data_IF_300547159108
#
_entry.id   IF_300547159108
#
_cell.length_a   1.000
_cell.length_b   1.000
_cell.length_c   1.000
_cell.angle_alpha   90.00
_cell.angle_beta   90.00
_cell.angle_gamma   90.00
#
_symmetry.space_group_name_H-M   'P 1'
#
loop_
_entity.id
_entity.type
_entity.pdbx_description
1 polymer ?
#
# COMPACT_ATOMS: atom_id res chain seq x y z
N UNK A 1 39.07 -50.48 -6.85
CA UNK A 1 40.01 -50.17 -7.31
C UNK A 1 39.95 -49.38 -8.86
N UNK A 2 39.37 -48.04 -8.87
CA UNK A 2 39.08 -47.03 -8.34
C UNK A 2 37.83 -46.11 -8.98
N UNK A 3 37.54 -45.26 -8.68
CA UNK A 3 36.38 -43.91 -8.62
C UNK A 3 37.06 -43.49 -10.06
N UNK A 4 36.12 -43.11 -11.25
CA UNK A 4 35.99 -41.49 -10.54
C UNK A 4 34.17 -41.26 -11.29
N UNK A 5 33.16 -40.55 -10.88
CA UNK A 5 31.88 -39.90 -10.99
C UNK A 5 32.78 -38.62 -11.36
N UNK A 6 32.28 -38.60 -12.85
CA UNK A 6 32.33 -37.21 -12.97
C UNK A 6 31.02 -36.71 -13.78
N UNK A 7 30.29 -36.22 -12.51
CA UNK A 7 29.85 -34.44 -12.18
C UNK A 7 28.76 -34.01 -13.05
N UNK A 8 27.51 -34.13 -13.23
CA UNK A 8 26.37 -33.47 -13.23
C UNK A 8 26.75 -31.87 -13.13
N UNK A 9 26.98 -31.28 -14.31
CA UNK A 9 27.22 -29.78 -14.34
C UNK A 9 25.72 -29.14 -14.08
N UNK A 10 25.24 -29.19 -12.98
CA UNK A 10 24.19 -28.08 -12.36
C UNK A 10 24.44 -26.65 -12.45
N UNK A 11 24.31 -26.51 -13.74
CA UNK A 11 23.89 -25.46 -13.97
C UNK A 11 22.87 -24.31 -13.20
N UNK A 12 23.53 -23.65 -12.11
CA UNK A 12 23.00 -23.03 -10.94
C UNK A 12 22.41 -21.68 -11.73
N UNK A 13 21.18 -22.12 -11.88
CA UNK A 13 20.58 -21.08 -12.86
C UNK A 13 20.35 -20.13 -11.71
N UNK A 14 21.03 -19.23 -11.12
CA UNK A 14 20.96 -17.61 -10.52
C UNK A 14 19.50 -16.75 -11.15
N UNK A 15 18.57 -17.71 -10.43
CA UNK A 15 16.85 -17.37 -10.89
C UNK A 15 17.30 -15.67 -9.97
N UNK A 16 17.38 -14.66 -10.49
CA UNK A 16 17.63 -12.84 -9.72
C UNK A 16 16.11 -13.30 -9.26
N UNK A 17 15.96 -12.96 -8.21
CA UNK A 17 14.54 -12.82 -7.35
C UNK A 17 14.15 -11.66 -7.82
N UNK A 18 13.50 -11.26 -8.94
CA UNK A 18 12.30 -10.07 -8.70
C UNK A 18 11.79 -10.05 -8.14
N UNK A 19 11.94 -8.99 -7.09
CA UNK A 19 11.23 -8.64 -6.15
C UNK A 19 10.17 -7.84 -6.82
N UNK A 20 9.04 -8.54 -7.22
CA UNK A 20 7.99 -7.71 -8.24
C UNK A 20 7.11 -6.75 -7.13
N UNK A 21 7.61 -5.53 -7.73
CA UNK A 21 6.68 -4.27 -6.95
C UNK A 21 5.19 -4.59 -7.51
N UNK A 22 4.37 -4.46 -6.59
CA UNK A 22 2.70 -4.81 -6.95
C UNK A 22 1.65 -4.35 -6.37
N UNK A 23 1.49 -3.04 -7.10
CA UNK A 23 1.10 -1.60 -6.71
C UNK A 23 -0.29 -1.62 -8.26
N UNK A 24 -1.48 -1.71 -7.57
CA UNK A 24 -2.27 -1.58 -8.49
C UNK A 24 -3.83 -0.96 -8.10
N UNK A 25 -4.33 -0.41 -9.13
CA UNK A 25 -5.82 0.04 -8.53
C UNK A 25 -6.63 -0.46 -8.77
N UNK A 26 -7.97 -0.78 -7.72
CA UNK A 26 -9.28 -1.93 -7.66
C UNK A 26 -10.19 -1.12 -7.36
N UNK A 27 -11.39 -1.80 -7.78
CA UNK A 27 -12.97 -1.00 -7.65
C UNK A 27 -12.98 -1.85 -6.04
N UNK A 28 -13.97 -0.81 -5.31
CA UNK A 28 -14.40 -0.82 -3.87
C UNK A 28 -15.80 -0.35 -3.87
N UNK A 29 -16.65 -0.90 -3.90
CA UNK A 29 -18.35 -0.30 -3.26
C UNK A 29 -18.12 -0.16 -1.71
N UNK A 30 -18.17 1.20 -2.07
CA UNK A 30 -18.50 2.01 -0.98
C UNK A 30 -20.03 2.59 -0.48
N UNK A 31 -20.74 2.41 0.34
CA UNK A 31 -22.05 3.15 0.93
C UNK A 31 -21.59 4.09 1.09
N UNK A 32 -22.22 5.38 0.85
CA UNK A 32 -22.00 7.08 1.01
C UNK A 32 -23.41 7.21 1.30
N UNK A 33 -23.69 8.26 2.35
CA UNK A 33 -24.68 8.87 2.86
C UNK A 33 -24.46 10.26 3.06
N UNK A 34 -25.56 11.01 2.11
CA UNK A 34 -25.52 12.47 2.61
C UNK A 34 -26.54 13.32 3.08
N UNK A 35 -26.62 14.26 4.00
CA UNK A 35 -27.82 14.97 4.52
C UNK A 35 -27.67 16.33 3.90
N UNK A 36 -29.17 16.80 3.37
CA UNK A 36 -29.04 18.21 2.97
C UNK A 36 -30.79 18.28 3.17
N UNK A 37 -30.42 20.03 3.50
CA UNK A 37 -31.97 20.47 3.53
C UNK A 37 -32.45 20.76 2.55
N UNK A 38 -34.10 20.66 2.35
CA UNK A 38 -34.90 20.75 1.22
C UNK A 38 -36.07 21.49 1.46
N UNK A 39 -36.07 22.65 0.32
CA UNK A 39 -37.19 23.49 0.51
C UNK A 39 -38.59 23.03 0.03
N UNK A 40 -39.35 22.28 0.39
CA UNK A 40 -40.28 21.68 0.10
C UNK A 40 -41.67 22.72 -0.48
N UNK A 41 -42.42 22.78 -1.84
CA UNK A 41 -43.49 23.33 -2.37
C UNK A 41 -44.02 24.65 -1.48
N UNK A 42 -44.43 24.03 -0.34
CA UNK A 42 -45.27 24.19 0.94
C UNK A 42 -44.36 25.46 1.63
N UNK A 43 -43.10 26.09 1.32
CA UNK A 43 -42.53 26.62 2.10
C UNK A 43 -42.00 26.14 3.28
N UNK A 44 -42.06 24.60 3.60
CA UNK A 44 -41.58 23.77 4.76
C UNK A 44 -39.89 23.07 4.18
N UNK A 45 -38.85 23.78 5.09
CA UNK A 45 -37.66 23.05 4.50
C UNK A 45 -37.86 21.89 5.57
N UNK A 46 -37.25 20.67 4.74
CA UNK A 46 -37.23 19.21 5.40
C UNK A 46 -35.44 18.91 5.15
N UNK A 47 -35.57 17.54 6.31
CA UNK A 47 -34.02 17.37 5.89
C UNK A 47 -34.20 15.96 5.40
N UNK A 48 -33.33 15.99 4.31
CA UNK A 48 -33.78 14.52 3.60
C UNK A 48 -31.73 13.98 3.97
N UNK A 49 -31.87 12.65 3.73
CA UNK A 49 -30.58 11.46 4.06
C UNK A 49 -30.72 11.09 2.70
N UNK A 50 -29.99 11.42 1.74
CA UNK A 50 -29.90 10.25 0.56
C UNK A 50 -28.58 9.29 0.55
N UNK A 51 -28.84 8.66 0.20
CA UNK A 51 -27.87 7.63 -0.09
C UNK A 51 -27.65 6.63 -1.03
N UNK A 52 -26.52 6.46 -1.71
CA UNK A 52 -26.19 4.99 -2.53
C UNK A 52 -25.08 4.05 -2.36
N UNK A 53 -24.72 3.01 -2.80
CA UNK A 53 -23.94 1.47 -2.86
C UNK A 53 -23.03 2.58 -4.29
N UNK A 54 -21.84 3.01 -4.11
CA UNK A 54 -20.89 3.31 -5.48
C UNK A 54 -19.62 2.18 -5.44
N UNK A 55 -19.03 1.74 -6.90
CA UNK A 55 -18.29 1.51 -7.05
C UNK A 55 -16.78 2.57 -7.15
N UNK A 56 -16.25 2.85 -6.21
CA UNK A 56 -14.82 3.57 -6.24
C UNK A 56 -13.44 3.31 -6.69
N UNK A 57 -12.83 3.97 -7.41
CA UNK A 57 -11.43 3.40 -7.36
C UNK A 57 -10.60 3.66 -6.18
N UNK A 58 -9.26 2.55 -5.69
CA UNK A 58 -8.39 2.17 -4.36
C UNK A 58 -7.54 1.78 -4.84
N UNK A 59 -6.03 2.11 -4.39
CA UNK A 59 -4.87 1.60 -4.39
C UNK A 59 -4.49 0.70 -3.69
N UNK A 60 -3.72 -0.41 -3.57
CA UNK A 60 -3.81 -1.38 -3.02
C UNK A 60 -2.50 -2.18 -3.90
N UNK A 61 -1.78 -2.75 -2.88
CA UNK A 61 -0.42 -3.00 -3.36
C UNK A 61 1.14 -3.28 -2.45
N UNK A 62 2.29 -4.21 -2.97
CA UNK A 62 3.36 -4.57 -1.93
C UNK A 62 4.28 -3.38 -2.82
N UNK A 63 5.41 -2.14 -2.13
CA UNK A 63 6.86 -2.08 -2.50
C UNK A 63 7.70 -2.16 -1.76
N UNK A 64 8.79 -2.79 -2.97
CA UNK A 64 9.95 -2.40 -2.30
C UNK A 64 10.26 -1.07 -1.86
N UNK A 65 10.84 -1.73 -0.16
CA UNK A 65 11.41 -1.00 0.22
C UNK A 65 13.29 -1.39 0.96
N UNK A 66 14.34 0.06 0.69
CA UNK A 66 15.26 -0.47 0.39
C UNK A 66 16.10 0.18 2.10
N UNK A 67 16.87 -1.03 2.90
CA UNK A 67 17.64 -0.44 3.57
C UNK A 67 18.80 -0.28 3.42
N UNK A 68 19.66 0.55 3.90
CA UNK A 68 21.01 0.98 4.21
C UNK A 68 21.70 1.39 5.84
N UNK A 69 22.65 0.32 6.50
CA UNK A 69 23.42 0.23 7.78
C UNK A 69 23.72 1.94 7.17
N UNK A 70 23.75 3.30 7.87
CA UNK A 70 24.54 4.34 8.24
C UNK A 70 26.22 3.88 8.18
N UNK A 71 26.70 2.79 9.05
CA UNK A 71 27.84 2.43 8.60
C UNK A 71 27.75 1.55 7.77
N UNK A 72 28.58 1.58 6.76
CA UNK A 72 29.28 0.78 5.92
C UNK A 72 31.13 0.13 6.51
N UNK A 73 31.00 -0.62 7.36
CA UNK A 73 32.68 -1.31 7.91
C UNK A 73 33.33 -0.98 6.27
N UNK A 74 34.52 -0.56 6.60
CA UNK A 74 35.85 -0.63 5.51
C UNK A 74 35.77 -1.90 4.27
N UNK A 75 36.68 -1.65 3.22
CA UNK A 75 36.34 -2.85 2.53
C UNK A 75 37.10 -4.19 2.56
N UNK A 76 36.50 -5.12 3.52
CA UNK A 76 37.63 -6.18 3.31
C UNK A 76 36.68 -7.39 4.24
N UNK A 77 35.23 -6.94 4.90
CA UNK A 77 34.76 -7.89 5.55
C UNK A 77 33.17 -8.11 4.81
N UNK A 78 33.32 -9.26 4.10
CA UNK A 78 32.19 -9.55 3.71
C UNK A 78 32.09 -10.65 5.04
N UNK A 79 30.72 -10.55 5.46
CA UNK A 79 30.11 -11.33 6.37
C UNK A 79 31.15 -11.64 7.85
N UNK A 80 30.57 -11.31 8.68
CA UNK A 80 30.84 -11.25 9.86
C UNK A 80 29.22 -11.51 10.67
N UNK A 81 28.58 -11.98 10.52
CA UNK A 81 27.78 -12.74 10.87
C UNK A 81 27.63 -14.50 10.67
N UNK A 82 27.60 -14.93 11.61
CA UNK A 82 27.15 -16.58 11.71
C UNK A 82 27.78 -17.26 10.95
N UNK A 83 28.91 -17.72 11.30
CA UNK A 83 29.51 -19.04 11.75
C UNK A 83 28.77 -19.82 13.10
N UNK A 84 27.80 -20.51 12.59
CA UNK A 84 27.01 -21.21 13.68
C UNK A 84 25.72 -21.79 13.75
N UNK A 85 24.92 -21.44 11.94
CA UNK A 85 23.82 -22.30 11.81
C UNK A 85 23.50 -22.01 10.41
N UNK A 86 22.90 -22.88 9.81
CA UNK A 86 22.60 -23.15 8.57
C UNK A 86 21.48 -22.09 8.07
N UNK A 87 21.78 -21.07 7.82
CA UNK A 87 20.90 -20.06 7.89
C UNK A 87 20.62 -19.72 5.77
N UNK A 88 20.00 -20.64 5.57
CA UNK A 88 20.01 -20.58 4.11
C UNK A 88 18.82 -19.21 3.80
N UNK A 89 19.87 -18.24 3.05
CA UNK A 89 19.58 -16.97 2.69
C UNK A 89 18.40 -16.25 3.58
N UNK A 90 18.80 -15.47 4.33
CA UNK A 90 18.38 -14.57 5.30
C UNK A 90 18.07 -13.75 4.03
N UNK A 91 16.68 -13.57 3.22
CA UNK A 91 16.04 -13.08 2.71
C UNK A 91 15.14 -11.95 3.87
N UNK A 92 15.89 -11.04 4.45
CA UNK A 92 15.06 -10.23 5.08
C UNK A 92 14.04 -9.50 4.91
N UNK A 93 12.56 -10.11 4.56
CA UNK A 93 11.67 -9.62 4.67
C UNK A 93 11.24 -8.35 5.98
N UNK A 94 12.25 -8.15 6.31
CA UNK A 94 12.60 -6.86 7.08
C UNK A 94 12.22 -5.71 6.48
N UNK A 95 10.34 -5.64 6.41
CA UNK A 95 9.77 -4.09 5.91
C UNK A 95 10.26 -3.17 6.93
N UNK A 96 10.39 -1.73 5.84
CA UNK A 96 10.43 -0.60 6.63
C UNK A 96 9.44 -0.33 7.99
N UNK A 97 8.76 -1.52 8.77
CA UNK A 97 8.43 -0.90 9.47
C UNK A 97 9.31 -0.71 11.08
N UNK A 98 8.96 0.60 11.73
CA UNK A 98 9.89 1.16 12.88
C UNK A 98 10.05 -0.17 13.76
N UNK A 99 10.80 -0.95 13.90
CA UNK A 99 11.44 -1.81 14.57
C UNK A 99 12.53 -0.44 14.84
N UNK A 100 12.54 0.31 15.77
CA UNK A 100 13.94 0.60 16.24
C UNK A 100 14.94 -0.41 16.83
N UNK A 101 15.31 -0.56 16.02
CA UNK A 101 16.97 -1.45 15.94
C UNK A 101 17.51 -0.66 15.63
N UNK A 102 18.19 -0.19 17.52
CA UNK A 102 18.97 0.65 17.93
C UNK A 102 19.93 0.07 17.89
N UNK A 103 20.85 0.50 16.90
CA UNK A 103 22.64 -0.55 17.36
C UNK A 103 23.08 0.86 17.64
N UNK A 104 23.61 0.23 18.85
CA UNK A 104 24.99 0.88 19.59
C UNK A 104 26.31 0.26 19.70
N UNK A 105 27.24 1.24 18.88
CA UNK A 105 28.91 0.47 18.29
C UNK A 105 29.28 1.15 19.34
N UNK A 106 29.92 1.36 20.32
CA UNK A 106 30.71 2.12 21.31
C UNK A 106 30.04 2.90 22.28
N UNK A 107 28.99 3.19 21.89
CA UNK A 107 27.80 3.96 23.10
C UNK A 107 27.55 4.91 22.02
N UNK A 108 27.63 4.84 20.64
CA UNK A 108 26.79 5.48 19.61
C UNK A 108 25.39 5.21 18.99
N UNK A 109 24.67 6.12 18.91
CA UNK A 109 23.73 5.45 18.23
C UNK A 109 23.65 5.58 16.91
N UNK A 110 23.66 4.14 15.89
CA UNK A 110 23.44 4.18 14.50
C UNK A 110 22.51 4.48 14.20
N UNK A 111 21.73 5.78 12.80
CA UNK A 111 20.44 5.88 12.29
C UNK A 111 19.81 5.28 11.07
N UNK A 112 19.72 3.93 10.96
CA UNK A 112 20.19 3.26 9.32
C UNK A 112 19.07 4.34 8.46
N UNK A 113 19.07 4.35 7.11
CA UNK A 113 18.49 4.91 6.37
C UNK A 113 18.02 4.00 5.77
N UNK A 114 16.11 4.36 5.65
CA UNK A 114 15.38 3.40 5.23
C UNK A 114 15.01 4.03 4.01
N UNK A 115 15.09 4.06 2.88
CA UNK A 115 14.16 4.27 1.87
C UNK A 115 12.45 4.10 1.71
N UNK A 116 11.66 3.90 2.01
CA UNK A 116 10.34 3.08 2.40
C UNK A 116 9.44 4.12 1.42
N UNK A 117 9.02 2.57 0.15
CA UNK A 117 7.99 2.83 -0.32
C UNK A 117 6.85 2.90 -0.44
N UNK A 118 5.50 3.12 -1.06
CA UNK A 118 4.21 3.52 -0.52
C UNK A 118 3.39 2.99 -1.95
N UNK A 119 2.67 2.37 -2.10
CA UNK A 119 1.30 1.80 -3.13
C UNK A 119 0.48 3.38 -2.67
N UNK A 120 0.73 4.28 -3.53
CA UNK A 120 0.14 5.51 -3.59
C UNK A 120 -0.58 5.81 -4.78
N UNK A 121 -1.62 6.67 -5.10
CA UNK A 121 -2.33 7.43 -5.92
C UNK A 121 -1.52 8.12 -7.02
N UNK A 122 -1.15 8.08 -8.14
CA UNK A 122 -0.17 8.41 -9.17
C UNK A 122 -1.52 10.07 -9.52
N UNK A 123 -2.07 9.69 -9.73
CA UNK A 123 -3.23 10.69 -10.08
C UNK A 123 -4.84 10.79 -9.21
N UNK A 124 -5.70 12.00 -9.05
CA UNK A 124 -6.78 11.94 -8.82
C UNK A 124 -7.73 12.81 -9.90
N UNK A 125 -8.90 11.85 -9.98
CA UNK A 125 -9.89 12.27 -10.83
C UNK A 125 -11.01 12.61 -10.12
N UNK A 126 -11.92 13.61 -10.94
CA UNK A 126 -13.01 13.85 -9.99
C UNK A 126 -14.13 13.19 -11.11
N UNK A 127 -14.80 12.77 -9.85
CA UNK A 127 -16.16 11.55 -10.14
C UNK A 127 -17.40 11.96 -10.04
N UNK A 128 -18.45 12.27 -10.56
CA UNK A 128 -19.86 12.46 -10.42
C UNK A 128 -20.40 11.42 -9.85
N UNK A 129 -21.34 11.45 -8.62
CA UNK A 129 -21.97 10.52 -7.85
C UNK A 129 -22.88 11.12 -7.77
N UNK A 130 -24.01 10.40 -7.83
CA UNK A 130 -25.78 10.35 -7.88
C UNK A 130 -25.81 9.57 -6.51
N UNK A 131 -26.52 10.52 -5.03
CA UNK A 131 -27.51 9.35 -4.44
C UNK A 131 -29.14 9.82 -4.73
N UNK A 132 -29.68 8.79 -4.55
CA UNK A 132 -31.18 8.68 -5.44
C UNK A 132 -31.79 7.65 -4.10
N UNK A 133 -31.27 7.68 -3.25
CA UNK A 133 -31.99 6.56 -2.35
C UNK A 133 -32.28 8.02 -1.13
N UNK A 134 -33.10 8.55 -1.47
CA UNK A 134 -33.39 9.56 -0.61
C UNK A 134 -34.99 9.65 1.06
N UNK A 135 -34.10 9.40 1.56
CA UNK A 135 -35.21 9.53 2.61
C UNK A 135 -35.82 10.42 3.78
N UNK A 136 -36.83 11.12 3.95
CA UNK A 136 -37.11 11.92 5.40
C UNK A 136 -37.69 11.14 6.34
N UNK A 137 -36.78 10.85 7.29
CA UNK A 137 -36.55 9.84 8.71
C UNK A 137 -36.92 8.65 8.09
N UNK A 138 -37.58 7.85 7.84
CA UNK A 138 -38.26 6.34 7.19
C UNK A 138 -39.12 6.35 5.66
N UNK A 139 -39.38 7.62 5.21
CA UNK A 139 -40.17 7.55 4.08
C UNK A 139 -39.33 7.70 2.90
N UNK A 140 -39.52 7.08 1.96
CA UNK A 140 -38.77 7.19 0.79
C UNK A 140 -39.13 8.38 -0.25
N UNK A 141 -38.17 9.44 -0.61
CA UNK A 141 -38.74 10.56 -1.18
C UNK A 141 -38.34 10.68 -3.02
N UNK A 142 -39.36 9.82 -3.25
CA UNK A 142 -39.30 9.93 -5.30
C UNK A 142 -38.61 11.43 -5.42
N UNK A 143 -37.64 10.88 -6.92
CA UNK A 143 -37.19 12.17 -7.55
C UNK A 143 -36.79 12.76 -6.82
N UNK A 144 -35.99 12.63 -6.01
CA UNK A 144 -35.19 13.71 -5.23
C UNK A 144 -33.77 13.00 -5.17
N UNK A 145 -32.43 13.44 -5.28
CA UNK A 145 -31.23 12.95 -5.19
C UNK A 145 -30.62 14.13 -5.25
N UNK A 146 -28.64 13.75 -4.74
CA UNK A 146 -27.57 14.54 -4.32
C UNK A 146 -26.97 14.20 -5.35
N UNK A 147 -26.51 15.11 -5.69
CA UNK A 147 -25.25 15.12 -7.24
C UNK A 147 -23.70 15.40 -5.99
N UNK A 148 -22.96 14.57 -5.69
CA UNK A 148 -21.23 14.87 -5.02
C UNK A 148 -20.17 14.71 -6.53
N UNK A 149 -19.17 15.42 -5.96
CA UNK A 149 -18.21 15.06 -6.34
C UNK A 149 -16.92 14.53 -5.89
N UNK A 150 -16.36 12.98 -6.21
CA UNK A 150 -15.75 12.41 -5.21
C UNK A 150 -14.03 12.87 -5.79
N UNK A 151 -12.58 12.66 -5.62
CA UNK A 151 -11.82 12.08 -5.73
C UNK A 151 -11.37 10.83 -5.79
N UNK A 152 -11.29 10.26 -6.77
CA UNK A 152 -10.91 9.02 -6.91
C UNK A 152 -9.59 8.67 -7.61
N UNK A 153 -8.84 7.43 -7.28
CA UNK A 153 -7.51 7.69 -8.28
C UNK A 153 -7.22 6.87 -9.86
N UNK A 154 -7.13 7.58 -10.58
CA UNK A 154 -6.81 6.94 -12.03
C UNK A 154 -5.73 6.09 -12.34
N UNK A 155 -4.49 5.57 -10.97
CA UNK A 155 -3.36 4.86 -11.48
C UNK A 155 -2.96 4.74 -9.76
N UNK A 156 -2.26 3.59 -10.38
CA UNK A 156 -1.33 3.74 -8.75
C UNK A 156 -0.04 3.12 -8.66
N UNK A 157 0.84 3.66 -8.10
CA UNK A 157 2.50 3.20 -7.99
C UNK A 157 2.52 3.39 -6.75
N UNK A 158 4.18 2.66 -6.64
CA UNK A 158 5.20 2.88 -5.50
C UNK A 158 5.89 4.36 -5.51
N UNK A 159 5.92 4.97 -4.85
CA UNK A 159 6.57 6.22 -4.45
C UNK A 159 7.21 6.42 -3.10
N UNK A 160 8.04 7.34 -2.70
CA UNK A 160 8.59 7.14 -1.28
C UNK A 160 7.49 7.76 -0.19
N UNK A 161 7.48 7.08 1.03
CA UNK A 161 6.44 7.31 1.78
C UNK A 161 7.69 8.48 2.63
N UNK A 162 6.39 9.87 2.60
CA UNK A 162 6.68 10.89 3.23
C UNK A 162 5.77 12.00 2.69
#
# INVERSE_FOLDING_TARGET
MSCWVEACLLILTVSSVSSRDSCYTLEKEVYISRTRTYESPTGRSVLLTCAAMVPLQKCEGMCESQSQPSVSLFPRFKQVYLLLFTVSSVSSRESCYTLEKEVYISGTRIEGVCECKCCRESRLVDRHVTLDECYDGSELVPGQFIELTIKEPDGCRCFRCG
#
